data_IF_512053841922
#
_entry.id   IF_512053841922
#
_cell.length_a   1.000
_cell.length_b   1.000
_cell.length_c   1.000
_cell.angle_alpha   90.00
_cell.angle_beta   90.00
_cell.angle_gamma   90.00
#
_symmetry.space_group_name_H-M   'P 1'
#
loop_
_entity.id
_entity.type
_entity.pdbx_description
1 polymer ?
#
# COMPACT_ATOMS: atom_id res chain seq x y z
N UNK A 1 18.39 -8.59 25.44
CA UNK A 1 19.16 -7.24 24.93
C UNK A 1 20.19 -6.96 23.59
N UNK A 2 21.38 -8.28 24.08
CA UNK A 2 22.33 -7.88 22.98
C UNK A 2 22.14 -7.98 21.76
N UNK A 3 21.17 -9.25 21.32
CA UNK A 3 20.58 -9.60 20.19
C UNK A 3 20.18 -8.12 19.29
N UNK A 4 18.95 -7.41 19.89
CA UNK A 4 18.61 -6.21 19.53
C UNK A 4 19.82 -4.90 19.19
N UNK A 5 20.65 -4.74 20.07
CA UNK A 5 22.07 -4.09 20.08
C UNK A 5 23.03 -4.61 19.25
N UNK A 6 23.45 -5.73 18.67
CA UNK A 6 24.31 -5.94 17.54
C UNK A 6 23.43 -5.77 16.46
N UNK A 7 22.15 -5.96 16.27
CA UNK A 7 21.66 -5.32 14.74
C UNK A 7 21.67 -4.45 14.67
N UNK A 8 21.31 -3.32 15.70
CA UNK A 8 21.76 -1.67 15.76
C UNK A 8 22.64 -1.21 15.36
N UNK A 9 23.66 -1.90 15.80
CA UNK A 9 25.64 -1.59 15.29
C UNK A 9 25.95 -2.36 14.01
N UNK A 10 24.81 -3.15 13.62
CA UNK A 10 25.25 -3.79 11.47
C UNK A 10 24.37 -2.94 11.70
N UNK A 11 22.69 -1.99 11.86
CA UNK A 11 22.09 -0.95 10.92
C UNK A 11 23.29 0.63 10.75
N UNK A 12 23.86 0.62 11.79
CA UNK A 12 24.59 1.76 11.67
C UNK A 12 25.77 1.48 10.71
N UNK A 13 26.14 0.80 10.81
CA UNK A 13 27.57 0.42 9.93
C UNK A 13 27.47 0.01 8.40
N UNK A 14 26.13 -0.58 8.42
CA UNK A 14 25.78 -0.89 6.85
C UNK A 14 25.60 0.31 6.21
N UNK A 15 25.04 1.08 7.16
CA UNK A 15 24.40 2.67 6.20
C UNK A 15 24.97 3.64 6.68
N UNK A 16 26.44 3.44 7.25
CA UNK A 16 27.25 4.69 7.18
C UNK A 16 27.92 5.18 5.48
N UNK A 17 27.99 4.57 4.41
CA UNK A 17 28.54 4.69 3.71
C UNK A 17 27.09 5.41 2.62
N UNK A 18 26.07 5.59 3.44
CA UNK A 18 24.54 6.10 2.70
C UNK A 18 24.96 7.28 3.05
N UNK A 19 24.91 7.44 4.43
CA UNK A 19 24.84 8.60 4.74
C UNK A 19 25.88 9.72 4.77
N UNK A 20 27.41 9.42 4.54
CA UNK A 20 28.41 9.72 3.71
C UNK A 20 27.63 10.38 2.17
N UNK A 21 28.04 9.24 1.49
CA UNK A 21 26.97 9.39 -0.07
C UNK A 21 25.81 10.98 -0.03
N UNK A 22 25.00 10.74 0.42
CA UNK A 22 23.96 12.05 0.75
C UNK A 22 25.00 12.95 1.43
N UNK A 23 25.99 13.03 2.20
CA UNK A 23 26.42 14.40 2.65
C UNK A 23 27.48 14.77 1.87
N UNK A 24 28.04 13.96 0.77
CA UNK A 24 29.57 14.31 0.03
C UNK A 24 28.97 15.50 -1.19
N UNK A 25 27.58 15.46 -1.47
CA UNK A 25 27.32 17.00 -2.42
C UNK A 25 28.23 18.08 -1.70
N UNK A 26 27.37 18.17 -0.43
CA UNK A 26 27.24 19.32 0.61
C UNK A 26 28.68 19.54 1.01
N UNK A 27 29.46 18.64 1.33
CA UNK A 27 30.88 18.54 1.88
C UNK A 27 31.30 19.01 0.43
N UNK A 28 31.34 18.75 -0.76
CA UNK A 28 31.94 19.00 -2.11
C UNK A 28 31.67 20.58 -2.66
N UNK A 29 30.34 21.26 -2.14
CA UNK A 29 30.65 22.36 -2.09
C UNK A 29 30.91 23.51 -1.78
N UNK A 30 31.01 22.97 -0.12
CA UNK A 30 31.46 23.76 0.88
C UNK A 30 33.27 23.96 0.72
N UNK A 31 33.69 22.52 0.03
CA UNK A 31 34.80 22.82 -0.25
C UNK A 31 35.25 23.51 -1.50
N UNK A 32 34.58 23.83 -2.24
CA UNK A 32 35.08 24.26 -3.44
C UNK A 32 34.85 25.85 -3.29
N UNK A 33 33.53 25.96 -2.10
CA UNK A 33 33.75 27.66 -1.60
C UNK A 33 35.07 27.73 -0.97
N UNK A 34 35.67 27.40 -0.22
CA UNK A 34 36.73 27.16 0.74
C UNK A 34 37.68 27.53 -0.14
N UNK A 35 37.99 26.55 -1.43
CA UNK A 35 39.02 26.73 -1.93
C UNK A 35 39.29 27.75 -2.54
N UNK A 36 38.33 28.62 -3.03
CA UNK A 36 38.46 29.83 -3.53
C UNK A 36 39.10 30.85 -2.40
N UNK A 37 38.31 30.84 -1.19
CA UNK A 37 39.17 31.69 0.02
C UNK A 37 40.77 31.24 -0.23
N UNK A 38 40.80 30.06 0.28
CA UNK A 38 42.00 29.93 0.51
C UNK A 38 42.98 30.51 -0.87
N UNK A 39 42.60 29.74 -2.15
CA UNK A 39 43.60 30.72 -3.18
C UNK A 39 43.70 32.24 -3.29
N UNK A 40 43.28 32.70 -2.61
CA UNK A 40 43.44 34.25 -2.08
C UNK A 40 43.97 34.68 -1.14
N UNK A 41 44.28 33.40 0.00
CA UNK A 41 44.93 33.47 1.43
C UNK A 41 46.59 32.92 0.92
N UNK A 42 47.10 32.73 -0.23
CA UNK A 42 48.20 31.59 -0.11
C UNK A 42 49.06 30.81 0.86
N UNK A 43 47.77 30.37 2.01
CA UNK A 43 48.05 29.43 2.61
C UNK A 43 48.03 28.09 1.82
N UNK A 44 48.94 27.07 1.78
CA UNK A 44 48.89 25.90 1.82
C UNK A 44 47.74 25.08 2.82
N UNK A 45 46.65 24.42 1.84
CA UNK A 45 45.65 23.75 2.52
C UNK A 45 45.41 22.56 1.97
N UNK A 46 45.87 21.75 3.24
CA UNK A 46 45.32 20.28 3.79
C UNK A 46 43.76 19.62 3.59
N UNK A 47 43.52 18.66 2.47
CA UNK A 47 41.81 18.37 2.37
C UNK A 47 41.92 17.64 3.39
N UNK A 48 42.78 17.28 4.37
CA UNK A 48 42.42 16.38 5.64
C UNK A 48 42.07 17.27 6.98
N UNK A 49 42.54 18.52 7.18
CA UNK A 49 42.40 19.39 8.21
C UNK A 49 41.19 19.41 8.65
N UNK A 50 40.34 20.02 7.11
CA UNK A 50 39.32 20.63 7.07
C UNK A 50 38.33 19.75 7.62
N UNK A 51 38.44 18.43 6.43
CA UNK A 51 36.80 18.03 6.34
C UNK A 51 37.14 16.30 7.50
N UNK A 52 38.03 15.91 7.93
CA UNK A 52 37.93 15.27 8.43
C UNK A 52 36.87 16.04 10.39
N UNK A 53 37.20 17.19 10.80
CA UNK A 53 36.18 17.26 11.60
C UNK A 53 34.68 17.31 11.10
N UNK A 54 34.14 17.92 9.66
CA UNK A 54 32.96 18.09 9.66
C UNK A 54 32.67 16.70 9.67
N UNK A 55 33.25 15.64 8.84
CA UNK A 55 32.92 14.01 8.78
C UNK A 55 32.68 13.54 10.18
N UNK A 56 33.28 13.96 10.83
CA UNK A 56 33.27 13.54 12.41
C UNK A 56 31.92 13.84 12.86
N UNK A 57 31.96 15.35 12.73
CA UNK A 57 30.35 15.91 13.41
C UNK A 57 29.56 15.28 12.61
N UNK A 58 29.35 14.97 11.16
CA UNK A 58 28.32 14.40 10.54
C UNK A 58 27.57 12.92 11.27
N UNK A 59 28.83 12.06 11.22
CA UNK A 59 28.88 10.58 11.74
C UNK A 59 28.34 10.44 13.00
N UNK A 60 28.79 11.65 13.95
CA UNK A 60 28.40 11.66 15.04
C UNK A 60 26.68 12.36 15.22
N UNK A 61 26.71 13.11 14.28
CA UNK A 61 25.15 13.50 14.32
C UNK A 61 24.47 12.66 13.74
N UNK A 62 24.60 11.89 12.76
CA UNK A 62 23.88 10.51 12.67
C UNK A 62 23.82 9.61 13.52
N UNK A 63 25.21 9.30 14.11
CA UNK A 63 24.51 8.38 14.87
C UNK A 63 23.93 8.92 16.37
N UNK A 64 23.93 9.89 16.58
CA UNK A 64 23.09 10.42 17.74
C UNK A 64 21.53 10.36 17.36
N UNK A 65 21.40 10.41 16.13
CA UNK A 65 19.66 10.71 15.67
C UNK A 65 19.47 9.51 15.46
N UNK A 66 19.97 7.63 14.99
CA UNK A 66 20.45 6.77 14.65
C UNK A 66 19.76 6.27 16.34
N UNK A 67 20.74 6.58 17.14
CA UNK A 67 20.41 5.68 18.53
C UNK A 67 18.97 6.54 19.36
N UNK A 68 18.95 8.04 19.37
CA UNK A 68 17.53 8.32 19.58
C UNK A 68 16.55 7.46 18.69
N UNK A 69 16.42 7.59 17.35
CA UNK A 69 15.15 6.49 17.28
C UNK A 69 15.07 5.10 17.30
N UNK A 70 16.31 4.56 17.89
CA UNK A 70 15.87 3.14 18.28
C UNK A 70 15.69 3.39 19.87
N UNK A 71 15.89 4.29 20.54
CA UNK A 71 15.66 4.03 21.78
C UNK A 71 14.27 4.32 22.14
N UNK A 72 13.51 5.51 21.25
CA UNK A 72 12.20 5.61 20.62
C UNK A 72 11.52 4.79 20.39
N UNK A 73 11.71 3.80 19.31
CA UNK A 73 11.33 2.58 19.15
C UNK A 73 11.26 1.27 19.92
N UNK A 74 12.38 1.45 20.38
CA UNK A 74 12.30 0.12 21.81
C UNK A 74 11.30 0.75 23.00
N UNK A 75 11.42 1.96 23.37
CA UNK A 75 10.46 2.41 24.40
C UNK A 75 9.02 2.39 24.24
N UNK A 76 8.53 2.77 22.61
CA UNK A 76 7.35 2.53 21.85
C UNK A 76 6.75 0.98 22.34
N UNK A 77 7.83 0.33 21.61
CA UNK A 77 7.17 -0.93 21.64
C UNK A 77 7.77 -1.93 22.68
N UNK A 78 8.51 -1.90 24.12
CA UNK A 78 9.05 -2.44 24.80
C UNK A 78 8.13 -2.72 26.31
N UNK A 79 7.76 -1.23 26.39
CA UNK A 79 7.33 -1.16 27.93
C UNK A 79 5.48 -0.78 27.74
N UNK A 80 4.32 -0.71 26.97
CA UNK A 80 3.09 -0.36 27.06
C UNK A 80 2.87 -2.13 26.76
N UNK A 81 2.04 -2.37 27.71
CA UNK A 81 1.13 -4.79 27.52
C UNK A 81 1.87 -4.87 26.54
N UNK A 82 3.00 -5.30 26.79
CA UNK A 82 3.83 -5.78 25.72
C UNK A 82 3.72 -7.11 25.66
N UNK A 83 3.19 -8.31 24.88
CA UNK A 83 3.16 -9.22 24.29
C UNK A 83 4.52 -9.79 23.65
N UNK A 84 5.50 -10.77 24.01
CA UNK A 84 6.29 -11.09 23.26
C UNK A 84 7.36 -9.94 23.32
N UNK A 85 8.02 -10.13 24.32
CA UNK A 85 9.18 -9.42 24.76
C UNK A 85 10.84 -8.98 24.04
N UNK A 86 11.02 -10.47 23.84
CA UNK A 86 12.50 -10.90 22.85
C UNK A 86 11.79 -10.58 21.52
N UNK A 87 11.09 -10.89 20.85
CA UNK A 87 10.59 -10.39 19.37
C UNK A 87 10.60 -8.95 19.63
N UNK A 88 10.32 -8.29 20.50
CA UNK A 88 10.15 -6.79 20.00
C UNK A 88 11.01 -6.01 20.13
N UNK A 89 11.90 -6.76 20.45
CA UNK A 89 13.20 -6.03 20.51
C UNK A 89 14.33 -6.18 18.87
N UNK A 90 13.71 -7.11 17.96
CA UNK A 90 13.91 -7.34 16.97
C UNK A 90 13.23 -6.28 16.25
N UNK A 91 11.76 -5.96 16.56
CA UNK A 91 11.31 -5.36 15.74
C UNK A 91 11.46 -4.05 16.13
N UNK A 92 12.16 -3.52 17.22
CA UNK A 92 12.45 -1.65 17.08
C UNK A 92 13.96 -1.90 16.58
N UNK A 93 14.61 -3.13 16.74
CA UNK A 93 15.73 -2.78 15.36
C UNK A 93 16.07 -2.57 14.25
N UNK A 94 14.65 -3.85 14.00
CA UNK A 94 14.16 -3.45 12.32
C UNK A 94 13.26 -2.58 12.15
N UNK A 95 13.08 -1.54 12.75
CA UNK A 95 12.19 -0.06 12.62
C UNK A 95 12.96 0.40 12.34
N UNK A 96 14.20 0.81 13.09
CA UNK A 96 15.56 1.65 12.17
C UNK A 96 15.39 1.07 10.22
N UNK A 97 15.61 0.47 10.72
CA UNK A 97 16.02 -0.35 8.96
C UNK A 97 14.80 -0.04 8.27
N UNK A 98 13.91 0.11 8.87
CA UNK A 98 12.69 -0.10 7.92
C UNK A 98 12.40 1.33 7.17
N UNK A 99 12.56 2.89 8.82
CA UNK A 99 12.63 4.22 8.46
C UNK A 99 13.58 4.49 7.26
N UNK A 100 14.51 3.98 7.39
CA UNK A 100 15.76 4.44 6.21
C UNK A 100 15.15 3.73 4.99
N UNK A 101 14.88 2.65 4.99
CA UNK A 101 14.39 1.86 3.81
C UNK A 101 13.12 2.88 2.69
N UNK A 102 12.10 3.20 4.22
CA UNK A 102 11.15 4.11 3.66
C UNK A 102 11.56 5.60 3.36
N UNK A 103 12.89 6.41 3.95
CA UNK A 103 12.86 7.48 3.57
C UNK A 103 13.88 7.48 2.02
N UNK A 104 14.93 6.07 1.77
CA UNK A 104 15.43 5.99 0.55
C UNK A 104 14.32 5.34 -0.53
N UNK A 105 13.40 5.11 -0.69
CA UNK A 105 12.29 4.95 -1.23
C UNK A 105 11.63 5.86 -1.58
N UNK A 106 11.65 7.07 -1.23
CA UNK A 106 11.12 8.54 -1.30
C UNK A 106 11.57 8.81 -3.01
N UNK A 107 12.73 8.76 -3.25
CA UNK A 107 13.19 8.53 -4.62
C UNK A 107 13.86 7.33 -5.28
N UNK A 108 14.56 6.20 -4.32
CA UNK A 108 14.59 4.98 -5.47
C UNK A 108 13.29 4.14 -5.22
N UNK A 109 13.70 3.20 -6.56
CA UNK A 109 12.64 2.29 -6.16
C UNK A 109 12.63 1.24 -5.28
N UNK A 110 11.67 0.31 -4.83
CA UNK A 110 12.29 -0.36 -3.87
C UNK A 110 13.24 -1.77 -4.66
N UNK A 111 13.51 -1.83 -5.41
CA UNK A 111 14.32 -2.93 -6.02
C UNK A 111 15.40 -2.41 -7.15
N UNK A 112 15.82 -1.04 -5.98
CA UNK A 112 16.81 -0.67 -6.28
C UNK A 112 18.26 -1.36 -5.79
N UNK A 113 19.39 -1.90 -6.78
CA UNK A 113 20.40 -2.51 -6.31
C UNK A 113 21.17 -1.88 -4.79
N UNK A 114 20.95 -0.72 -4.84
CA UNK A 114 21.90 0.35 -3.25
C UNK A 114 21.18 0.06 -2.08
N UNK A 115 19.45 -0.59 -2.32
CA UNK A 115 18.65 -1.02 -1.30
C UNK A 115 18.94 -2.00 -0.60
N UNK A 116 19.59 -3.29 -1.37
CA UNK A 116 20.11 -4.91 -1.11
C UNK A 116 20.47 -5.13 -0.17
N UNK A 117 21.53 -3.99 0.33
CA UNK A 117 21.92 -4.68 1.67
C UNK A 117 21.25 -4.30 2.94
N UNK A 118 20.41 -3.32 2.76
CA UNK A 118 19.73 -2.93 4.17
C UNK A 118 18.48 -3.99 3.76
N UNK A 119 17.61 -4.19 2.39
CA UNK A 119 16.98 -5.60 2.60
C UNK A 119 17.20 -6.59 2.92
N UNK A 120 18.49 -7.39 3.13
CA UNK A 120 19.15 -8.20 3.83
C UNK A 120 19.07 -8.37 4.85
N UNK A 121 19.71 -7.00 5.62
CA UNK A 121 19.58 -6.93 6.97
C UNK A 121 18.21 -6.78 7.72
N UNK A 122 17.39 -6.63 6.96
CA UNK A 122 16.03 -6.24 7.58
C UNK A 122 15.34 -7.91 7.52
N UNK A 123 16.04 -8.66 6.27
CA UNK A 123 15.16 -9.96 6.21
C UNK A 123 15.86 -10.93 7.58
N UNK A 124 17.49 -10.36 7.80
CA UNK A 124 17.68 -11.20 8.90
C UNK A 124 17.55 -10.99 10.13
N UNK A 125 16.89 -9.85 10.43
CA UNK A 125 16.28 -9.23 11.13
C UNK A 125 15.13 -9.91 11.70
N UNK A 126 14.20 -9.94 10.54
CA UNK A 126 12.91 -10.65 10.72
C UNK A 126 13.07 -12.15 10.75
N UNK A 127 14.01 -12.95 9.99
CA UNK A 127 13.70 -14.13 10.45
C UNK A 127 14.46 -14.61 11.72
N UNK A 128 15.04 -13.65 12.55
CA UNK A 128 15.26 -13.99 14.07
C UNK A 128 14.18 -13.67 14.99
N UNK A 129 13.75 -12.71 14.74
CA UNK A 129 12.86 -12.35 15.26
C UNK A 129 11.93 -12.48 15.37
N UNK A 130 10.90 -13.48 14.37
CA UNK A 130 10.09 -14.39 14.28
C UNK A 130 10.02 -15.44 14.94
N UNK A 131 11.24 -15.77 15.21
CA UNK A 131 11.51 -16.99 15.69
C UNK A 131 11.42 -16.88 17.05
N UNK A 132 10.76 -15.99 17.87
CA UNK A 132 10.52 -15.27 19.13
C UNK A 132 8.94 -15.18 19.19
N UNK A 133 8.28 -15.37 18.19
CA UNK A 133 6.78 -15.24 18.16
C UNK A 133 6.02 -16.35 18.41
N UNK A 134 4.97 -16.78 18.75
CA UNK A 134 4.04 -18.16 18.81
C UNK A 134 3.72 -18.13 17.00
N UNK A 135 3.90 -19.44 16.49
CA UNK A 135 4.00 -20.07 15.10
C UNK A 135 2.70 -19.28 15.05
N UNK A 136 1.34 -19.71 15.19
CA UNK A 136 0.03 -18.93 15.16
C UNK A 136 -0.72 -17.08 15.49
N UNK A 137 0.85 -16.41 15.55
CA UNK A 137 1.18 -15.41 15.77
C UNK A 137 0.64 -14.17 14.93
N UNK A 138 -0.16 -13.28 14.29
CA UNK A 138 -0.68 -12.63 13.24
C UNK A 138 0.61 -10.91 12.98
N UNK A 139 1.34 -10.86 14.56
CA UNK A 139 2.64 -10.17 14.31
C UNK A 139 3.21 -10.01 13.16
N UNK A 140 3.79 -11.45 12.80
CA UNK A 140 4.62 -11.97 11.87
C UNK A 140 4.13 -11.16 9.97
N UNK A 141 2.91 -11.13 9.87
CA UNK A 141 2.12 -10.54 9.18
C UNK A 141 2.35 -8.98 9.28
N UNK A 142 2.06 -8.16 10.19
CA UNK A 142 1.92 -6.83 10.21
C UNK A 142 3.51 -6.59 9.62
N UNK A 143 4.76 -7.57 10.61
CA UNK A 143 5.84 -6.88 10.39
C UNK A 143 6.29 -6.74 8.64
N UNK A 144 5.79 -8.20 8.64
CA UNK A 144 5.88 -8.32 6.46
C UNK A 144 5.32 -7.20 5.84
N UNK A 145 4.13 -6.87 6.34
CA UNK A 145 3.86 -5.61 5.47
C UNK A 145 4.13 -4.45 5.91
N UNK A 146 4.81 -3.92 7.06
CA UNK A 146 5.28 -2.95 7.43
C UNK A 146 6.71 -3.26 7.00
N UNK A 147 7.61 -3.60 6.48
CA UNK A 147 9.18 -3.73 6.42
C UNK A 147 8.98 -4.14 5.10
N UNK A 148 8.39 -4.64 4.10
CA UNK A 148 8.52 -5.21 2.77
C UNK A 148 7.44 -5.08 1.85
N UNK A 149 6.41 -4.85 2.20
CA UNK A 149 5.27 -4.80 1.35
C UNK A 149 5.10 -3.08 1.05
N UNK A 150 5.25 -2.57 2.31
CA UNK A 150 4.90 -1.23 2.20
C UNK A 150 5.44 -0.05 0.98
N UNK A 151 7.03 -0.51 1.19
CA UNK A 151 7.34 0.19 0.48
C UNK A 151 6.56 0.36 -1.55
N UNK A 152 5.92 -0.46 -1.46
CA UNK A 152 5.39 -1.24 -3.01
C UNK A 152 4.27 -0.53 -2.74
N UNK A 153 3.31 -0.69 -1.87
CA UNK A 153 1.81 -0.04 -1.11
C UNK A 153 1.73 1.35 -1.42
N UNK A 154 2.75 2.00 -0.44
CA UNK A 154 2.34 3.45 -0.60
C UNK A 154 2.35 4.08 -1.79
N UNK A 155 3.10 3.57 -2.71
CA UNK A 155 3.45 4.42 -3.83
C UNK A 155 2.57 3.57 -5.42
N UNK A 156 2.06 2.30 -4.99
CA UNK A 156 1.50 1.78 -5.89
C UNK A 156 2.59 0.89 -6.95
N UNK A 157 3.79 0.87 -6.65
CA UNK A 157 4.96 0.30 -7.41
C UNK A 157 4.87 -1.18 -7.68
N UNK A 158 5.16 -1.48 -8.42
CA UNK A 158 5.29 -3.02 -9.34
C UNK A 158 7.32 -2.82 -9.97
N UNK A 159 7.23 -4.81 -9.30
CA UNK A 159 8.80 -4.96 -8.95
C UNK A 159 9.38 -3.93 -10.60
N UNK A 160 10.70 -3.84 -10.97
CA UNK A 160 11.69 -3.82 -11.85
C UNK A 160 10.78 -4.58 -13.12
N UNK A 161 11.02 -4.35 -14.38
CA UNK A 161 10.66 -4.89 -15.46
C UNK A 161 9.51 -5.74 -15.87
N UNK A 162 8.70 -5.28 -14.87
CA UNK A 162 7.08 -5.76 -14.75
C UNK A 162 6.61 -5.04 -15.94
N UNK A 163 5.82 -5.90 -16.72
CA UNK A 163 4.92 -5.40 -18.25
C UNK A 163 3.69 -5.53 -17.71
N UNK A 164 2.44 -4.67 -17.85
CA UNK A 164 1.11 -4.90 -17.86
C UNK A 164 0.77 -5.76 -18.29
N UNK A 165 1.09 -5.86 -20.02
CA UNK A 165 0.76 -6.98 -21.03
C UNK A 165 1.19 -8.46 -20.86
N UNK A 166 2.13 -8.74 -19.81
CA UNK A 166 2.60 -9.98 -20.06
C UNK A 166 2.27 -10.71 -18.03
N UNK A 167 1.81 -12.01 -17.92
CA UNK A 167 2.33 -12.59 -16.70
C UNK A 167 3.96 -12.40 -16.22
N UNK A 168 4.14 -11.46 -15.12
CA UNK A 168 5.57 -11.22 -14.75
C UNK A 168 5.75 -11.96 -13.51
N UNK A 169 6.83 -13.27 -13.24
CA UNK A 169 6.90 -13.90 -12.19
C UNK A 169 7.22 -13.09 -10.67
N UNK A 170 7.99 -11.91 -11.11
CA UNK A 170 8.06 -11.03 -10.11
C UNK A 170 7.22 -10.56 -8.93
N UNK A 171 5.73 -10.15 -9.91
CA UNK A 171 4.93 -9.43 -10.04
C UNK A 171 3.64 -10.26 -8.94
N UNK A 172 3.75 -11.59 -9.57
CA UNK A 172 3.02 -12.90 -9.09
C UNK A 172 3.31 -12.94 -7.32
N UNK A 173 4.72 -13.08 -7.62
CA UNK A 173 5.15 -13.71 -6.08
C UNK A 173 5.18 -12.24 -5.35
N UNK A 174 5.11 -10.98 -5.79
CA UNK A 174 4.63 -10.22 -4.16
C UNK A 174 3.69 -9.74 -4.24
N UNK A 175 2.35 -10.50 -5.14
CA UNK A 175 1.06 -11.11 -4.75
C UNK A 175 0.31 -11.81 -4.34
N UNK A 176 1.44 -13.00 -4.15
CA UNK A 176 1.45 -14.36 -3.26
C UNK A 176 1.77 -14.04 -1.68
N UNK A 177 2.48 -12.81 -2.03
CA UNK A 177 3.29 -12.51 -0.40
C UNK A 177 2.26 -11.67 0.35
N UNK A 178 1.54 -10.94 -1.09
CA UNK A 178 0.79 -9.95 -0.03
C UNK A 178 -0.51 -10.65 0.52
N UNK A 179 -0.82 -11.44 -0.51
CA UNK A 179 -1.84 -12.19 -0.05
C UNK A 179 -1.72 -13.43 1.03
N UNK A 180 -0.77 -13.56 1.22
CA UNK A 180 -0.25 -14.74 2.35
C UNK A 180 -0.38 -13.74 3.93
N UNK A 181 0.51 -12.53 3.59
CA UNK A 181 0.68 -11.49 4.74
C UNK A 181 -1.05 -10.75 4.98
N UNK A 182 -2.39 -10.59 3.93
CA UNK A 182 -3.42 -10.29 4.28
C UNK A 182 -4.05 -11.37 4.98
N UNK A 183 -3.90 -12.50 4.49
CA UNK A 183 -4.47 -13.77 5.29
C UNK A 183 -4.00 -13.94 6.93
N UNK A 184 -2.40 -13.91 7.27
CA UNK A 184 -2.01 -13.73 8.30
C UNK A 184 -2.98 -12.84 8.94
N UNK A 185 -2.61 -11.66 8.74
CA UNK A 185 -3.06 -10.24 9.31
C UNK A 185 -5.08 -10.46 10.01
N UNK A 186 -5.74 -11.09 9.19
CA UNK A 186 -7.06 -11.15 9.01
C UNK A 186 -7.55 -12.40 9.47
N UNK A 187 -6.61 -13.73 9.96
CA UNK A 187 -7.62 -14.83 10.51
C UNK A 187 -6.13 -15.30 11.87
N UNK A 188 -5.17 -14.76 12.61
CA UNK A 188 -4.49 -14.84 12.98
C UNK A 188 -4.39 -13.80 14.92
N UNK A 189 -4.46 -14.44 15.88
CA UNK A 189 -4.50 -13.23 16.46
C UNK A 189 -3.11 -12.57 16.60
N UNK A 190 -3.57 -11.25 16.93
CA UNK A 190 -2.51 -10.13 17.72
C UNK A 190 -2.43 -10.06 18.85
N UNK A 191 -1.79 -10.56 19.90
CA UNK A 191 -1.24 -10.46 21.00
C UNK A 191 -1.12 -8.99 21.62
N UNK A 192 -0.28 -8.28 20.97
CA UNK A 192 -0.47 -7.09 21.42
C UNK A 192 -1.09 -6.19 21.08
N UNK A 193 -2.11 -5.74 21.48
CA UNK A 193 -3.10 -4.30 21.27
C UNK A 193 -2.48 -3.31 20.57
N UNK A 194 -1.29 -2.84 20.43
CA UNK A 194 -0.79 -1.85 19.81
C UNK A 194 -0.55 -1.90 18.38
N UNK A 195 -0.26 -3.65 18.21
CA UNK A 195 0.17 -3.90 16.84
C UNK A 195 -1.10 -4.25 16.05
N UNK A 196 -2.48 -4.48 16.80
CA UNK A 196 -3.77 -4.68 16.07
C UNK A 196 -3.72 -3.75 15.98
N UNK A 197 -4.41 -2.28 16.41
CA UNK A 197 -4.54 -1.08 16.12
C UNK A 197 -3.45 -0.78 14.71
N UNK A 198 -2.26 -1.11 14.32
CA UNK A 198 -1.20 -0.77 13.95
C UNK A 198 -2.01 -1.23 11.81
N UNK A 199 -2.48 -2.78 12.61
CA UNK A 199 -2.92 -3.84 11.36
C UNK A 199 -4.58 -2.76 11.13
N UNK A 200 -4.92 -2.58 11.85
CA UNK A 200 -6.55 -1.98 11.53
C UNK A 200 -5.65 -0.67 10.77
N UNK A 201 -5.18 0.11 10.71
CA UNK A 201 -4.81 1.18 10.30
C UNK A 201 -4.02 0.82 8.84
N UNK A 202 -3.33 0.02 8.51
CA UNK A 202 -2.29 -0.52 7.73
C UNK A 202 -2.89 -1.25 6.32
N UNK A 203 -4.29 -2.93 7.10
CA UNK A 203 -4.72 -3.16 6.24
C UNK A 203 -5.05 -2.56 5.18
N UNK A 204 -6.19 -1.37 4.74
CA UNK A 204 -6.46 -0.94 3.75
C UNK A 204 -5.84 -0.79 2.37
N UNK A 205 -4.66 -0.12 2.69
CA UNK A 205 -3.41 -0.22 1.55
C UNK A 205 -3.12 -1.25 1.32
N UNK A 206 -2.77 -2.31 1.94
CA UNK A 206 -2.54 -3.17 1.52
C UNK A 206 -3.36 -4.33 0.67
N UNK A 207 -4.46 -3.91 1.08
CA UNK A 207 -5.89 -4.86 0.16
C UNK A 207 -5.71 -4.05 -1.14
N UNK A 208 -6.06 -2.88 -0.82
CA UNK A 208 -5.88 -1.79 -2.36
C UNK A 208 -4.94 -2.19 -3.03
N UNK A 209 -3.86 -2.05 -2.83
CA UNK A 209 -2.14 -2.44 -3.48
C UNK A 209 -2.85 -4.41 -3.91
N UNK A 210 -2.70 -4.99 -3.41
CA UNK A 210 -3.18 -6.31 -3.79
C UNK A 210 -4.46 -6.45 -5.00
N UNK A 211 -5.62 -6.15 -4.30
CA UNK A 211 -6.73 -5.46 -5.63
C UNK A 211 -6.14 -4.60 -6.98
N UNK A 212 -5.22 -3.82 -6.96
CA UNK A 212 -5.24 -2.87 -7.92
C UNK A 212 -3.95 -4.08 -8.94
N UNK A 213 -3.76 -4.71 -8.38
CA UNK A 213 -2.75 -5.56 -9.39
C UNK A 213 -2.99 -6.94 -9.46
N UNK A 214 -4.03 -7.82 -8.54
CA UNK A 214 -4.68 -8.81 -8.88
C UNK A 214 -5.06 -9.58 -10.08
N UNK A 215 -4.97 -8.32 -11.27
CA UNK A 215 -4.89 -8.84 -12.64
C UNK A 215 -3.93 -9.62 -13.10
N UNK A 216 -2.59 -9.52 -12.61
CA UNK A 216 -1.55 -9.77 -13.17
C UNK A 216 -1.43 -11.54 -13.05
N UNK A 217 -2.11 -12.29 -12.44
CA UNK A 217 -1.99 -13.87 -12.32
C UNK A 217 -3.23 -13.77 -13.61
N UNK A 218 -3.45 -13.49 -14.65
CA UNK A 218 -4.86 -14.23 -15.54
C UNK A 218 -4.03 -13.35 -16.98
N UNK A 219 -2.81 -12.72 -16.90
CA UNK A 219 -2.65 -12.57 -17.87
C UNK A 219 -2.41 -13.44 -19.45
N UNK A 220 -3.43 -13.54 -20.21
CA UNK A 220 -3.32 -13.39 -21.42
C UNK A 220 -3.96 -12.59 -22.38
N UNK A 221 -3.00 -12.09 -23.67
CA UNK A 221 -3.35 -11.00 -24.45
C UNK A 221 -4.85 -10.65 -24.84
N UNK A 222 -6.31 -10.77 -24.43
CA UNK A 222 -7.03 -10.87 -25.25
C UNK A 222 -8.09 -10.21 -23.90
N UNK A 223 -8.47 -8.59 -23.71
CA UNK A 223 -9.36 -8.53 -23.02
C UNK A 223 -10.84 -8.68 -22.73
N UNK A 224 -11.54 -9.61 -23.81
CA UNK A 224 -12.74 -10.28 -23.40
C UNK A 224 -12.73 -11.11 -22.58
N UNK A 225 -11.29 -12.38 -22.41
CA UNK A 225 -11.64 -13.71 -22.33
C UNK A 225 -10.43 -13.35 -20.52
N UNK A 226 -10.97 -12.60 -20.16
CA UNK A 226 -10.26 -12.24 -18.61
C UNK A 226 -11.32 -12.33 -17.93
N UNK A 227 -12.49 -11.84 -18.27
CA UNK A 227 -13.61 -11.94 -16.84
C UNK A 227 -14.10 -13.60 -17.04
N UNK A 228 -14.57 -14.11 -17.91
CA UNK A 228 -14.58 -15.52 -17.92
C UNK A 228 -13.92 -16.53 -17.40
N UNK A 229 -12.96 -16.12 -17.13
CA UNK A 229 -11.35 -17.21 -16.94
C UNK A 229 -11.17 -16.57 -15.21
N UNK A 230 -11.35 -15.48 -15.29
CA UNK A 230 -11.72 -14.61 -13.58
C UNK A 230 -12.47 -15.75 -12.92
N UNK A 231 -14.15 -15.56 -13.21
CA UNK A 231 -15.24 -15.67 -12.76
C UNK A 231 -15.24 -17.67 -12.72
N UNK A 232 -14.38 -18.21 -13.23
CA UNK A 232 -13.80 -19.95 -13.51
C UNK A 232 -12.75 -20.06 -12.76
N UNK A 233 -11.97 -19.16 -12.24
CA UNK A 233 -10.76 -19.25 -11.32
C UNK A 233 -10.81 -20.17 -10.61
N UNK A 234 -10.63 -21.42 -9.79
CA UNK A 234 -10.64 -21.81 -8.34
C UNK A 234 -10.28 -20.85 -7.17
N UNK A 235 -9.17 -20.39 -7.88
CA UNK A 235 -8.33 -19.67 -6.67
C UNK A 235 -8.94 -18.17 -6.27
N UNK A 236 -9.30 -17.58 -7.47
CA UNK A 236 -9.40 -15.75 -7.56
C UNK A 236 -10.44 -15.27 -6.63
N UNK A 237 -11.60 -16.31 -7.24
CA UNK A 237 -12.84 -15.74 -6.53
C UNK A 237 -12.97 -16.12 -5.19
N UNK A 238 -12.35 -16.96 -4.72
CA UNK A 238 -12.93 -16.92 -3.05
C UNK A 238 -12.16 -16.47 -2.85
N UNK A 239 -10.75 -15.94 -3.11
CA UNK A 239 -10.09 -15.10 -2.58
C UNK A 239 -10.56 -13.24 -2.68
N UNK A 240 -11.17 -13.09 -3.57
CA UNK A 240 -12.00 -12.01 -3.54
C UNK A 240 -13.34 -11.51 -2.20
N UNK A 241 -14.04 -12.89 -2.60
CA UNK A 241 -15.24 -12.71 -1.90
C UNK A 241 -14.51 -13.03 -0.01
N UNK A 242 -13.54 -13.55 -0.22
CA UNK A 242 -12.52 -13.46 1.57
C UNK A 242 -12.30 -12.06 1.93
N UNK A 243 -11.92 -11.43 0.64
CA UNK A 243 -11.31 -10.04 0.84
C UNK A 243 -12.14 -9.00 1.19
N UNK A 244 -13.49 -9.30 0.77
CA UNK A 244 -14.47 -7.78 0.46
C UNK A 244 -14.96 -8.26 1.68
N UNK A 245 -15.23 -9.70 2.24
CA UNK A 245 -15.75 -9.96 3.94
C UNK A 245 -14.87 -9.47 5.02
N UNK A 246 -13.55 -9.62 5.03
CA UNK A 246 -12.57 -8.59 6.01
C UNK A 246 -12.49 -7.40 5.68
N UNK A 247 -12.65 -6.35 4.25
CA UNK A 247 -12.81 -5.32 4.09
C UNK A 247 -14.39 -4.71 4.81
N UNK A 248 -15.01 -5.29 4.65
CA UNK A 248 -16.53 -5.09 5.10
C UNK A 248 -16.48 -4.80 6.50
N UNK A 249 -15.70 -5.75 7.18
CA UNK A 249 -15.84 -5.80 9.22
C UNK A 249 -15.29 -4.97 9.46
N UNK A 250 -13.94 -4.55 8.52
CA UNK A 250 -12.98 -3.31 9.40
C UNK A 250 -13.75 -2.59 9.68
N UNK A 251 -14.82 -1.55 9.10
CA UNK A 251 -15.13 -0.25 9.95
C UNK A 251 -15.75 -0.61 11.18
N UNK A 252 -16.70 -1.96 11.65
CA UNK A 252 -16.97 -2.29 12.98
C UNK A 252 -15.61 -2.26 13.97
N UNK A 253 -14.52 -3.00 13.58
CA UNK A 253 -13.14 -2.85 14.09
C UNK A 253 -12.73 -1.78 14.50
N UNK A 254 -12.79 -0.64 13.30
CA UNK A 254 -12.29 0.72 13.43
C UNK A 254 -13.20 1.37 14.64
N UNK A 255 -14.65 1.08 14.97
CA UNK A 255 -15.13 1.70 15.87
C UNK A 255 -15.18 1.40 16.89
N UNK A 256 -14.90 -0.21 17.42
CA UNK A 256 -14.93 -0.74 18.62
C UNK A 256 -13.37 -0.61 19.11
N UNK A 257 -12.67 0.05 18.34
CA UNK A 257 -11.06 1.29 19.02
C UNK A 257 -10.84 2.86 18.81
N UNK A 258 -11.42 3.23 19.66
CA UNK A 258 -11.66 4.64 19.78
C UNK A 258 -10.86 5.57 18.96
N UNK A 259 -9.60 4.98 19.71
CA UNK A 259 -8.10 5.87 18.93
C UNK A 259 -7.80 5.45 17.45
N UNK A 260 -8.00 4.56 17.43
CA UNK A 260 -8.17 3.89 15.59
C UNK A 260 -9.07 4.87 14.85
N UNK A 261 -10.14 4.74 15.29
CA UNK A 261 -11.57 5.14 14.32
C UNK A 261 -11.08 7.20 14.53
N UNK A 262 -10.64 7.63 15.93
CA UNK A 262 -10.13 8.66 15.68
C UNK A 262 -8.94 9.38 14.51
N UNK A 263 -8.11 8.19 14.39
CA UNK A 263 -6.91 8.12 13.30
C UNK A 263 -7.53 8.50 12.02
N UNK A 264 -8.73 7.32 12.09
CA UNK A 264 -9.51 6.97 10.42
C UNK A 264 -9.90 8.55 10.07
N UNK A 265 -10.84 8.95 10.90
CA UNK A 265 -11.22 10.26 10.33
C UNK A 265 -10.57 12.00 10.37
N UNK A 266 -9.22 11.16 11.00
CA UNK A 266 -8.28 12.53 10.74
C UNK A 266 -7.56 12.41 9.45
N UNK A 267 -7.51 11.36 8.69
CA UNK A 267 -6.61 10.44 7.84
C UNK A 267 -7.53 10.08 7.16
N UNK A 268 -8.39 10.61 5.94
CA UNK A 268 -9.96 10.06 5.22
C UNK A 268 -9.20 8.91 4.00
N UNK A 269 -7.73 9.12 3.86
CA UNK A 269 -6.82 8.20 2.58
C UNK A 269 -6.92 7.25 3.22
N UNK A 270 -6.87 6.49 4.29
CA UNK A 270 -7.01 5.32 4.77
C UNK A 270 -8.69 4.32 5.04
N UNK A 271 -10.13 5.12 4.78
CA UNK A 271 -11.07 4.86 4.37
C UNK A 271 -11.56 5.10 2.66
N UNK A 272 -10.27 5.87 2.39
CA UNK A 272 -10.56 5.82 0.74
C UNK A 272 -9.69 4.84 0.02
N UNK A 273 -8.82 4.24 0.72
CA UNK A 273 -8.02 3.06 0.58
C UNK A 273 -9.24 1.60 0.61
N UNK A 274 -9.34 1.60 1.94
CA UNK A 274 -10.81 0.92 1.95
C UNK A 274 -11.77 0.44 0.91
N UNK A 275 -12.37 1.45 0.89
CA UNK A 275 -13.74 1.91 -0.03
C UNK A 275 -13.30 1.69 -1.80
N UNK A 276 -12.27 1.98 -1.87
CA UNK A 276 -11.51 1.66 -3.68
C UNK A 276 -11.39 0.39 -3.42
N UNK A 277 -10.98 -0.69 -2.73
CA UNK A 277 -10.51 -2.20 -2.73
C UNK A 277 -12.34 -2.42 -2.87
N UNK A 278 -12.87 -2.20 -1.85
CA UNK A 278 -14.29 -2.80 -2.03
C UNK A 278 -15.66 -2.51 -3.62
N UNK A 279 -14.99 -1.38 -3.54
CA UNK A 279 -16.18 -0.82 -4.82
C UNK A 279 -15.29 -1.58 -6.66
N UNK A 280 -13.95 -1.65 -6.14
CA UNK A 280 -13.58 -2.66 -7.01
C UNK A 280 -13.82 -4.39 -7.11
N UNK A 281 -13.57 -4.74 -5.79
CA UNK A 281 -14.08 -5.94 -5.59
C UNK A 281 -15.97 -6.53 -5.61
N UNK A 282 -16.46 -5.49 -5.51
CA UNK A 282 -17.67 -5.81 -6.01
C UNK A 282 -17.97 -5.81 -7.60
N UNK A 283 -17.48 -4.35 -7.85
CA UNK A 283 -17.23 -4.97 -9.86
C UNK A 283 -16.92 -6.08 -9.96
N UNK A 284 -15.76 -6.68 -9.56
CA UNK A 284 -15.40 -7.77 -10.06
C UNK A 284 -16.84 -8.69 -9.89
N UNK A 285 -17.18 -9.35 -8.82
CA UNK A 285 -18.74 -10.05 -7.91
C UNK A 285 -19.59 -9.82 -9.26
N UNK A 286 -19.96 -8.29 -9.61
CA UNK A 286 -20.88 -8.00 -10.47
C UNK A 286 -21.04 -8.60 -11.65
N UNK A 287 -20.01 -8.27 -12.17
CA UNK A 287 -19.21 -8.97 -13.47
C UNK A 287 -19.36 -10.28 -13.32
N UNK A 288 -19.52 -11.38 -12.78
CA UNK A 288 -19.15 -12.35 -12.42
C UNK A 288 -20.66 -13.33 -12.25
N UNK A 289 -21.75 -12.48 -11.86
CA UNK A 289 -23.04 -12.57 -11.80
C UNK A 289 -23.86 -12.40 -13.39
N UNK A 290 -23.00 -11.36 -13.98
CA UNK A 290 -23.08 -11.10 -15.38
C UNK A 290 -23.04 -12.36 -16.03
N UNK A 291 -21.56 -12.47 -16.17
CA UNK A 291 -21.26 -13.78 -17.08
C UNK A 291 -22.03 -14.84 -17.05
N UNK A 292 -22.53 -14.88 -15.34
CA UNK A 292 -23.38 -16.67 -14.93
C UNK A 292 -24.37 -16.21 -15.28
N UNK A 293 -25.32 -14.74 -16.09
CA UNK A 293 -26.35 -15.10 -16.36
C UNK A 293 -27.55 -15.11 -14.74
N UNK A 294 -27.08 -14.85 -13.70
CA UNK A 294 -27.54 -14.45 -12.60
C UNK A 294 -27.75 -12.89 -11.94
N UNK A 295 -27.30 -11.77 -12.93
CA UNK A 295 -27.49 -10.39 -12.53
C UNK A 295 -28.77 -10.16 -12.62
N UNK A 296 -28.88 -9.56 -11.56
CA UNK A 296 -30.17 -9.01 -11.00
C UNK A 296 -30.14 -7.48 -10.68
N UNK A 297 -31.09 -6.48 -11.07
CA UNK A 297 -31.21 -5.00 -10.80
C UNK A 297 -31.43 -4.92 -9.00
N UNK A 298 -32.04 -5.88 -8.81
CA UNK A 298 -32.61 -5.52 -6.90
C UNK A 298 -31.61 -6.57 -6.56
N UNK A 299 -30.26 -7.15 -6.91
CA UNK A 299 -29.67 -7.63 -5.87
C UNK A 299 -28.90 -7.33 -5.03
N UNK A 300 -29.17 -7.71 -3.47
CA UNK A 300 -28.44 -6.92 -2.36
C UNK A 300 -26.88 -6.16 -2.35
N UNK A 301 -26.00 -7.06 -3.90
CA UNK A 301 -24.84 -6.51 -4.18
C UNK A 301 -25.07 -5.29 -4.70
N UNK A 302 -25.85 -5.13 -5.62
CA UNK A 302 -26.00 -3.87 -6.21
C UNK A 302 -26.02 -2.59 -5.24
N UNK A 303 -26.94 -2.50 -4.00
CA UNK A 303 -27.43 -1.96 -3.46
C UNK A 303 -26.03 -1.66 -2.70
N UNK A 304 -25.18 -2.49 -2.15
CA UNK A 304 -23.79 -2.37 -1.34
C UNK A 304 -23.29 -1.35 -2.27
N UNK A 305 -22.70 -1.61 -3.65
CA UNK A 305 -21.93 -1.09 -4.72
C UNK A 305 -22.12 0.35 -4.58
N UNK A 306 -23.61 0.39 -4.85
CA UNK A 306 -24.05 2.04 -4.83
C UNK A 306 -24.09 2.46 -3.74
N UNK A 307 -24.00 2.12 -2.36
CA UNK A 307 -23.63 2.97 -1.31
C UNK A 307 -22.01 3.39 -1.20
N UNK A 308 -21.69 1.90 -1.07
CA UNK A 308 -19.96 2.06 -1.64
C UNK A 308 -19.61 3.22 -2.23
N UNK A 309 -19.58 3.45 -3.62
CA UNK A 309 -19.56 4.56 -4.08
C UNK A 309 -19.80 6.02 -3.74
N UNK A 310 -21.12 5.93 -3.36
CA UNK A 310 -21.73 7.10 -2.20
C UNK A 310 -21.16 7.82 -1.80
N UNK A 311 -20.47 6.30 -0.44
CA UNK A 311 -19.46 7.20 0.69
C UNK A 311 -18.31 7.70 0.39
N UNK A 312 -17.84 7.16 -1.17
CA UNK A 312 -16.77 7.29 -1.79
C UNK A 312 -16.38 8.92 -2.26
N UNK A 313 -17.53 9.14 -3.06
CA UNK A 313 -17.34 9.91 -3.97
C UNK A 313 -18.58 10.95 -3.73
N UNK A 314 -19.12 10.77 -2.81
CA UNK A 314 -20.79 11.83 -2.68
C UNK A 314 -22.01 11.73 -3.60
N UNK A 315 -22.94 12.28 -2.98
CA UNK A 315 -23.87 12.57 -3.77
C UNK A 315 -24.29 14.11 -3.79
N UNK A 316 -25.46 14.70 -4.67
CA UNK A 316 -25.75 15.64 -4.15
C UNK A 316 -26.39 16.38 -3.33
N UNK A 317 -26.06 15.52 -1.34
CA UNK A 317 -26.80 15.71 -0.38
C UNK A 317 -25.54 15.98 0.71
N UNK A 318 -24.89 14.45 0.21
CA UNK A 318 -23.40 14.31 1.25
C UNK A 318 -21.94 14.52 0.32
N UNK A 319 -21.07 14.98 1.18
CA UNK A 319 -19.82 14.67 0.82
C UNK A 319 -19.22 13.60 1.25
N UNK A 320 -18.67 12.76 -0.12
CA UNK A 320 -18.20 11.43 0.15
C UNK A 320 -16.45 11.58 0.81
N UNK A 321 -15.99 10.87 1.14
CA UNK A 321 -14.57 10.44 1.88
C UNK A 321 -13.67 11.06 1.39
N UNK A 322 -13.58 11.47 -0.20
CA UNK A 322 -12.73 11.31 -1.22
C UNK A 322 -12.70 13.12 -1.43
N UNK A 323 -13.48 13.83 -0.67
CA UNK A 323 -13.74 15.30 -0.47
C UNK A 323 -13.14 16.03 0.78
N UNK A 324 -13.23 15.08 1.61
CA UNK A 324 -12.15 15.04 2.15
C UNK A 324 -10.98 14.98 2.63
N UNK A 325 -10.33 14.65 1.53
CA UNK A 325 -8.77 15.00 1.09
C UNK A 325 -7.73 15.98 0.86
N UNK A 326 -7.12 16.73 1.35
CA UNK A 326 -7.42 18.60 1.59
C UNK A 326 -6.17 18.40 0.26
N UNK A 327 -4.94 17.37 -0.07
CA UNK A 327 -4.33 17.46 -1.10
C UNK A 327 -5.14 17.51 -3.35
N UNK A 328 -5.75 18.26 -3.71
CA UNK A 328 -6.52 18.02 -4.91
C UNK A 328 -5.91 17.07 -5.84
N UNK A 329 -4.58 17.66 -6.18
CA UNK A 329 -3.87 15.98 -6.62
C UNK A 329 -4.22 15.03 -6.45
N UNK A 330 -3.93 14.37 -5.69
CA UNK A 330 -4.25 13.36 -4.92
C UNK A 330 -5.98 12.86 -4.42
N UNK A 331 -7.14 14.04 -4.48
CA UNK A 331 -7.94 13.31 -4.65
C UNK A 331 -8.66 13.48 -6.02
N UNK A 332 -7.96 13.97 -7.20
CA UNK A 332 -8.62 13.63 -8.51
C UNK A 332 -7.65 12.61 -8.92
N UNK A 333 -6.20 12.07 -8.58
CA UNK A 333 -6.24 10.43 -8.80
C UNK A 333 -6.80 9.70 -8.28
N UNK A 334 -7.20 9.48 -7.35
CA UNK A 334 -7.90 8.25 -6.24
C UNK A 334 -8.99 8.49 -6.93
N UNK A 335 -9.88 9.47 -7.43
CA UNK A 335 -11.09 9.53 -8.09
C UNK A 335 -11.32 8.95 -9.45
N UNK A 336 -10.13 9.65 -10.29
CA UNK A 336 -9.93 8.81 -11.53
C UNK A 336 -9.94 7.46 -11.67
N UNK A 337 -8.87 7.24 -10.84
CA UNK A 337 -8.28 5.68 -10.81
C UNK A 337 -9.90 4.92 -10.26
N UNK A 338 -10.81 5.20 -9.04
CA UNK A 338 -12.00 4.15 -8.66
C UNK A 338 -13.30 4.66 -9.07
N UNK A 339 -13.56 5.57 -9.45
CA UNK A 339 -14.89 6.41 -10.45
C UNK A 339 -15.05 6.52 -11.89
N UNK A 340 -13.80 6.87 -12.48
CA UNK A 340 -13.16 7.03 -13.63
C UNK A 340 -12.97 5.85 -14.45
N UNK A 341 -12.99 5.05 -13.97
CA UNK A 341 -12.28 3.56 -14.87
C UNK A 341 -13.01 3.09 -15.46
N UNK A 342 -12.73 2.65 -16.61
CA UNK A 342 -13.56 1.75 -17.69
C UNK A 342 -15.02 0.61 -16.96
N UNK A 343 -14.54 0.11 -15.95
CA UNK A 343 -15.16 -0.96 -15.21
C UNK A 343 -16.36 -0.30 -14.38
N UNK A 344 -15.66 0.67 -13.73
CA UNK A 344 -16.59 1.19 -13.00
C UNK A 344 -18.01 2.33 -13.75
N UNK A 345 -17.30 2.97 -14.95
CA UNK A 345 -18.18 3.85 -15.55
C UNK A 345 -18.78 3.10 -16.23
N UNK A 346 -18.70 1.77 -16.71
CA UNK A 346 -19.84 0.73 -17.49
C UNK A 346 -20.70 0.32 -16.26
N UNK A 347 -20.76 -0.03 -15.36
CA UNK A 347 -21.50 0.28 -14.07
C UNK A 347 -22.04 0.90 -13.68
N UNK A 348 -21.79 2.38 -13.93
CA UNK A 348 -22.51 3.21 -13.20
C UNK A 348 -23.99 3.69 -14.93
N UNK A 349 -23.16 3.05 -15.84
CA UNK A 349 -24.34 2.65 -17.35
C UNK A 349 -25.23 2.22 -16.97
N UNK A 350 -25.10 0.96 -16.69
CA UNK A 350 -25.97 -0.69 -16.65
C UNK A 350 -27.15 0.08 -15.17
N UNK A 351 -26.50 0.57 -14.39
CA UNK A 351 -27.34 1.01 -13.15
C UNK A 351 -28.84 2.11 -13.17
N UNK A 352 -27.84 3.00 -13.80
CA UNK A 352 -28.38 4.31 -14.76
C UNK A 352 -29.67 3.96 -15.49
N UNK A 353 -28.99 3.26 -16.51
CA UNK A 353 -30.02 3.37 -17.95
C UNK A 353 -30.44 2.63 -18.04
N UNK A 354 -30.36 1.50 -17.43
CA UNK A 354 -31.30 -0.15 -17.45
C UNK A 354 -31.43 -0.69 -16.09
N UNK A 355 -30.82 -0.31 -15.07
CA UNK A 355 -32.30 -0.67 -13.92
C UNK A 355 -32.58 0.85 -13.08
N UNK A 356 -32.87 1.84 -13.81
CA UNK A 356 -32.96 2.96 -13.35
C UNK A 356 -32.37 3.28 -11.66
N UNK A 357 -31.03 2.94 -11.41
CA UNK A 357 -30.63 3.31 -10.04
C UNK A 357 -29.64 3.99 -10.25
N UNK A 358 -29.76 5.53 -9.35
CA UNK A 358 -28.92 6.65 -9.30
C UNK A 358 -27.72 6.01 -8.48
N UNK A 359 -26.05 6.57 -9.04
CA UNK A 359 -24.86 5.94 -8.82
C UNK A 359 -24.48 7.20 -8.86
N UNK A 360 -23.65 7.20 -7.61
CA UNK A 360 -22.52 8.28 -7.06
C UNK A 360 -21.32 8.10 -8.08
N UNK A 361 -20.76 9.50 -8.04
CA UNK A 361 -19.84 9.75 -8.84
C UNK A 361 -19.78 10.91 -10.36
N UNK A 362 -18.99 11.32 -10.82
CA UNK A 362 -19.67 12.29 -12.13
C UNK A 362 -19.10 11.01 -13.32
N UNK A 363 -20.31 11.19 -14.61
CA UNK A 363 -19.34 10.87 -15.83
C UNK A 363 -18.83 11.85 -15.92
N UNK A 364 -17.32 11.98 -16.70
CA UNK A 364 -16.72 12.89 -17.49
C UNK A 364 -16.91 12.41 -19.34
N UNK A 365 -18.09 11.38 -19.68
CA UNK A 365 -17.95 11.10 -21.42
C UNK A 365 -19.18 11.47 -21.49
N UNK A 366 -19.15 12.20 -22.74
CA UNK A 366 -20.64 12.05 -23.48
C UNK A 366 -21.24 11.22 -23.38
N UNK A 367 -22.53 11.57 -24.27
CA UNK A 367 -23.61 10.40 -24.21
C UNK A 367 -23.05 9.44 -25.76
N UNK A 368 -22.82 10.27 -26.81
CA UNK A 368 -22.50 9.09 -28.03
C UNK A 368 -20.96 8.35 -27.71
N UNK A 369 -19.77 8.65 -26.94
CA UNK A 369 -19.01 8.54 -26.83
C UNK A 369 -19.07 7.09 -26.14
N UNK A 370 -20.19 7.16 -24.81
CA UNK A 370 -20.50 6.36 -23.96
C UNK A 370 -21.00 5.36 -24.93
N UNK A 371 -22.21 5.16 -25.33
CA UNK A 371 -22.75 4.11 -26.30
C UNK A 371 -21.66 3.48 -27.18
N UNK A 372 -20.31 4.13 -27.60
CA UNK A 372 -19.93 3.27 -29.06
C UNK A 372 -18.60 2.70 -28.12
N UNK A 373 -18.01 3.44 -27.12
CA UNK A 373 -17.04 2.66 -26.08
C UNK A 373 -17.70 1.28 -25.52
N UNK A 374 -18.27 1.40 -24.73
CA UNK A 374 -18.94 0.38 -23.61
C UNK A 374 -19.60 -0.75 -24.97
N UNK A 375 -19.99 -0.18 -26.04
CA UNK A 375 -20.99 -1.47 -27.13
C UNK A 375 -19.31 -2.74 -27.49
N UNK A 376 -18.13 -1.37 -27.98
CA UNK A 376 -16.90 -2.21 -28.60
C UNK A 376 -16.02 -3.10 -26.99
N UNK A 377 -16.15 -2.31 -25.98
CA UNK A 377 -15.52 -3.23 -24.96
C UNK A 377 -16.48 -4.14 -24.28
N UNK A 378 -17.64 -3.60 -24.03
CA UNK A 378 -18.52 -4.63 -23.28
C UNK A 378 -19.88 -4.85 -23.78
N UNK A 379 -19.35 -5.23 -25.49
CA UNK A 379 -20.34 -5.95 -25.88
C UNK A 379 -21.21 -7.38 -25.40
N UNK A 380 -19.84 -8.16 -24.88
CA UNK A 380 -20.68 -9.32 -24.57
C UNK A 380 -21.35 -9.36 -22.97
N UNK A 381 -21.08 -8.40 -22.18
CA UNK A 381 -22.00 -8.07 -21.08
C UNK A 381 -23.13 -7.04 -20.99
N UNK A 382 -23.25 -6.25 -22.33
CA UNK A 382 -24.13 -5.44 -22.83
C UNK A 382 -24.96 -6.19 -23.17
N UNK A 383 -25.21 -7.20 -23.97
CA UNK A 383 -25.74 -8.30 -24.83
C UNK A 383 -26.88 -9.07 -23.87
N UNK A 384 -26.20 -9.52 -22.65
CA UNK A 384 -26.89 -10.16 -21.61
C UNK A 384 -27.42 -9.65 -20.30
N UNK A 385 -26.85 -8.07 -20.35
CA UNK A 385 -27.95 -7.07 -19.42
C UNK A 385 -29.08 -7.12 -20.07
N UNK A 386 -29.08 -6.57 -21.45
CA UNK A 386 -29.98 -6.07 -22.75
C UNK A 386 -31.37 -7.92 -22.73
N UNK A 387 -30.99 -8.80 -22.52
CA UNK A 387 -31.75 -9.75 -21.98
C UNK A 387 -32.49 -9.76 -20.87
N UNK A 388 -31.58 -9.61 -20.04
CA UNK A 388 -32.03 -9.93 -18.39
C UNK A 388 -32.91 -8.57 -17.99
N UNK A 389 -33.15 -7.25 -18.85
CA UNK A 389 -33.89 -6.51 -18.53
C UNK A 389 -34.85 -6.31 -19.55
N UNK A 390 -35.26 -6.64 -20.64
CA UNK A 390 -36.34 -7.21 -21.47
C UNK A 390 -37.77 -7.39 -20.59
N UNK A 391 -37.83 -8.40 -19.91
CA UNK A 391 -38.34 -8.64 -19.05
C UNK A 391 -39.05 -7.58 -18.09
#
# INVERSE_FOLDING_TARGET
>A
MLGGLVFFGLTVLVFAPYGCALLAPLLWLRHRRLEKVAQQDERPWSWGQTLRPIARRLVLGYLVVHLGFFAWQWGKWNFVDNAHYAAKQYFAAGQVTAAQRKLLTLVLHPDNPVLWPLTKLQEAIYHVGIKYLPENDGEKGLWRNSWFLYPYTRRNLTPYGTDRFHVNPRMVALLDEAWTTIVTLCTQPLADRQMYREYLLSFPVLANYYRLFDAYYLVEKKTGIRATRIIKHPIYFPREKRLTDWLLRLEEQWRAEPEVWGKVQKHPKIEAARLMALIRLHGNIIRSELMAGRFSCNSPLIQSYRELRRRFAGDEKTKGVIERISNKKTRDILYEMTIQNGQAMFYKYVLQDFCHQPVAGRFFMGKEMKDNYFGDIFANELSVIKEATRE
#
